data_IF_052136065555
#
_entry.id   IF_052136065555
#
_cell.length_a   1.000
_cell.length_b   1.000
_cell.length_c   1.000
_cell.angle_alpha   90.00
_cell.angle_beta   90.00
_cell.angle_gamma   90.00
#
_symmetry.space_group_name_H-M   'P 1'
#
loop_
_entity.id
_entity.type
_entity.pdbx_description
1 polymer ?
#
# COMPACT_ATOMS: atom_id res chain seq x y z
N UNK A 1 -16.75 12.21 5.53
CA UNK A 1 -16.35 10.79 5.10
C UNK A 1 -15.16 10.03 5.47
N UNK A 2 -15.01 8.83 6.29
CA UNK A 2 -13.74 8.34 6.68
C UNK A 2 -14.02 7.09 5.54
N UNK A 3 -12.39 7.30 4.85
CA UNK A 3 -12.73 6.31 3.49
C UNK A 3 -11.17 5.97 3.51
N UNK A 4 -10.87 4.69 3.08
CA UNK A 4 -9.35 4.59 2.88
C UNK A 4 -8.99 3.67 1.54
N UNK A 5 -8.05 3.93 0.91
CA UNK A 5 -7.84 3.05 0.10
C UNK A 5 -6.57 2.25 0.28
N UNK A 6 -6.62 1.17 0.03
CA UNK A 6 -5.67 -0.36 0.06
C UNK A 6 -5.40 -0.51 -0.98
N UNK A 7 -3.34 -0.34 -1.20
CA UNK A 7 -3.08 -0.73 -2.28
C UNK A 7 -2.14 -1.84 -2.26
N UNK A 8 -2.86 -2.56 -2.95
CA UNK A 8 -1.99 -4.02 -3.06
C UNK A 8 -0.56 -3.98 -3.56
N UNK A 9 0.50 -3.78 -3.44
CA UNK A 9 1.83 -3.97 -4.02
C UNK A 9 2.88 -5.58 -4.28
N UNK A 10 2.86 -5.66 -5.60
CA UNK A 10 2.96 -6.71 -6.55
C UNK A 10 4.85 -6.40 -6.61
N UNK A 11 5.12 -6.99 -7.46
CA UNK A 11 6.20 -7.01 -8.29
C UNK A 11 6.65 -5.49 -9.21
N UNK A 12 5.37 -5.46 -10.07
CA UNK A 12 5.13 -4.54 -11.20
C UNK A 12 4.04 -3.03 -10.58
N UNK A 13 3.86 -3.41 -9.52
CA UNK A 13 2.74 -2.54 -9.25
C UNK A 13 3.38 -0.95 -9.31
N UNK A 14 4.49 -0.40 -9.10
CA UNK A 14 4.82 0.68 -9.67
C UNK A 14 4.91 1.01 -10.31
N UNK A 15 5.07 0.32 -11.40
CA UNK A 15 5.39 0.36 -12.76
C UNK A 15 3.86 0.62 -13.63
N UNK A 16 2.98 0.63 -12.96
CA UNK A 16 1.47 0.63 -13.47
C UNK A 16 0.82 2.20 -13.70
N UNK A 17 0.68 2.71 -15.05
CA UNK A 17 -0.11 4.11 -14.72
C UNK A 17 -0.70 4.25 -13.63
N UNK A 18 -2.05 3.51 -14.06
CA UNK A 18 -3.24 3.16 -13.53
C UNK A 18 -3.45 3.57 -12.10
N UNK A 19 -2.41 3.01 -11.75
CA UNK A 19 -1.85 3.07 -10.04
C UNK A 19 -1.74 4.34 -9.72
N UNK A 20 -0.59 4.60 -10.04
CA UNK A 20 -0.27 6.17 -9.51
C UNK A 20 -1.32 7.17 -10.03
N UNK A 21 -2.53 7.00 -10.85
CA UNK A 21 -3.64 7.81 -11.27
C UNK A 21 -4.42 7.33 -9.69
N UNK A 22 -4.84 6.37 -9.48
CA UNK A 22 -5.63 6.23 -8.37
C UNK A 22 -5.19 6.40 -7.01
N UNK A 23 -3.88 6.62 -6.67
CA UNK A 23 -3.16 6.96 -5.69
C UNK A 23 -3.29 8.36 -5.43
N UNK A 24 -2.59 9.25 -6.50
CA UNK A 24 -2.89 10.09 -6.87
C UNK A 24 -4.60 11.20 -6.53
N UNK A 25 -5.46 10.23 -7.17
CA UNK A 25 -6.97 10.85 -7.04
C UNK A 25 -7.69 11.05 -5.50
N UNK A 26 -7.06 9.74 -4.90
CA UNK A 26 -7.25 9.28 -3.13
C UNK A 26 -6.68 10.46 -2.33
N UNK A 27 -5.68 10.53 -2.52
CA UNK A 27 -4.71 11.89 -2.23
C UNK A 27 -5.35 13.34 -2.26
N UNK A 28 -5.65 13.58 -3.63
CA UNK A 28 -7.11 14.63 -4.08
C UNK A 28 -7.75 14.90 -3.22
N UNK A 29 -8.51 13.45 -2.84
CA UNK A 29 -10.08 13.41 -2.15
C UNK A 29 -9.93 13.56 -0.64
N UNK A 30 -8.46 13.22 -0.16
CA UNK A 30 -8.41 13.53 1.27
C UNK A 30 -8.81 12.24 2.20
N UNK A 31 -8.68 11.47 1.14
CA UNK A 31 -8.48 9.25 1.35
C UNK A 31 -7.67 8.83 2.28
N UNK A 32 -7.42 8.16 3.55
CA UNK A 32 -6.75 7.62 3.82
C UNK A 32 -6.16 6.46 2.87
N UNK A 33 -5.00 6.30 2.80
CA UNK A 33 -3.66 5.58 1.85
C UNK A 33 -2.91 4.57 2.63
N UNK A 34 -2.92 3.22 2.41
CA UNK A 34 -2.16 2.39 2.96
C UNK A 34 -1.92 1.24 1.95
N UNK A 35 -0.60 0.97 1.95
CA UNK A 35 -0.14 -0.08 0.79
C UNK A 35 0.39 -1.52 1.95
N UNK A 36 0.34 -2.31 1.04
CA UNK A 36 0.50 -3.76 1.50
C UNK A 36 1.49 -4.02 0.40
N UNK A 37 2.39 -4.90 0.56
CA UNK A 37 3.31 -5.85 -0.17
C UNK A 37 2.23 -7.34 -0.35
N UNK A 38 2.61 -7.76 -1.04
CA UNK A 38 1.61 -9.19 -1.48
C UNK A 38 2.61 -10.37 -2.15
N UNK A 39 4.28 -9.71 -2.45
CA UNK A 39 4.73 -10.42 -3.19
C UNK A 39 5.08 -11.95 -2.13
N UNK A 40 4.87 -12.17 -1.26
CA UNK A 40 5.05 -13.23 -0.46
C UNK A 40 3.87 -13.97 -0.17
N UNK A 41 2.53 -13.69 -0.76
CA UNK A 41 1.60 -14.47 -1.07
C UNK A 41 1.93 -15.21 -2.55
N UNK A 42 1.75 -16.69 -2.75
CA UNK A 42 1.44 -17.24 -3.76
C UNK A 42 0.22 -16.97 -4.50
N UNK A 43 0.95 -17.08 -5.67
CA UNK A 43 0.26 -17.05 -6.96
C UNK A 43 -0.99 -17.95 -7.21
N UNK A 44 -1.35 -18.18 -8.41
CA UNK A 44 -2.29 -19.28 -8.68
C UNK A 44 -1.59 -20.24 -9.01
N UNK A 45 -0.79 -20.61 -9.25
CA UNK A 45 0.63 -21.66 -10.13
C UNK A 45 1.24 -22.34 -8.21
N UNK A 46 1.56 -21.35 -6.98
CA UNK A 46 1.61 -21.93 -5.91
C UNK A 46 3.12 -21.01 -6.09
N UNK A 47 3.80 -20.23 -6.55
CA UNK A 47 4.94 -19.67 -6.81
C UNK A 47 4.58 -17.93 -6.10
N UNK A 48 5.63 -17.48 -5.17
CA UNK A 48 5.97 -16.38 -4.87
C UNK A 48 6.19 -15.24 -5.35
N UNK A 49 6.68 -13.77 -5.62
CA UNK A 49 6.45 -13.03 -6.75
C UNK A 49 7.70 -12.40 -5.93
N UNK A 50 8.63 -11.28 -7.06
CA UNK A 50 9.68 -10.77 -6.24
C UNK A 50 8.91 -9.62 -5.82
N UNK A 51 10.31 -8.99 -4.78
CA UNK A 51 9.58 -7.65 -4.30
C UNK A 51 9.58 -6.57 -5.50
N UNK A 52 8.50 -5.62 -5.63
CA UNK A 52 8.48 -4.67 -6.00
C UNK A 52 8.96 -2.91 -5.67
N UNK A 53 8.71 -2.30 -6.63
CA UNK A 53 9.05 -1.10 -5.79
C UNK A 53 7.83 -0.08 -5.11
N UNK A 54 8.21 0.53 -4.09
CA UNK A 54 7.23 1.40 -3.77
C UNK A 54 6.71 2.09 -4.53
N UNK A 55 5.08 2.00 -4.60
CA UNK A 55 4.74 2.74 -5.28
C UNK A 55 4.36 4.27 -5.42
N UNK A 56 4.55 4.65 -3.65
CA UNK A 56 4.13 6.11 -3.10
C UNK A 56 5.54 6.72 -3.32
N UNK A 57 6.69 6.37 -3.78
CA UNK A 57 7.82 7.03 -3.79
C UNK A 57 8.02 8.12 -4.86
N UNK A 58 7.43 8.18 -5.86
CA UNK A 58 7.42 8.36 -7.26
C UNK A 58 6.29 9.70 -6.87
N UNK A 59 5.67 9.34 -5.85
CA UNK A 59 4.13 10.57 -5.63
C UNK A 59 4.82 11.87 -4.89
N UNK A 60 4.38 13.03 -5.03
CA UNK A 60 4.54 14.05 -4.34
C UNK A 60 3.43 14.67 -3.60
N UNK A 61 3.58 15.35 -2.63
CA UNK A 61 1.99 15.77 -2.20
C UNK A 61 2.37 17.27 -2.56
N UNK A 62 1.26 17.99 -2.16
CA UNK A 62 1.30 19.71 -2.66
C UNK A 62 2.25 20.03 -2.29
N UNK A 63 2.98 20.11 -0.74
CA UNK A 63 4.23 20.75 -0.25
C UNK A 63 5.45 20.18 -0.95
N UNK A 64 5.27 18.94 -1.98
CA UNK A 64 6.50 18.64 -2.32
C UNK A 64 7.47 17.74 -1.90
N UNK A 65 6.85 16.97 -0.35
CA UNK A 65 7.08 15.93 -0.02
C UNK A 65 6.95 14.97 -0.77
N UNK A 66 7.75 13.76 -0.53
CA UNK A 66 7.32 12.51 -1.24
C UNK A 66 6.12 11.69 0.01
N UNK A 67 5.25 11.35 -1.06
CA UNK A 67 4.17 10.38 -0.28
C UNK A 67 4.45 9.49 0.42
N UNK A 68 5.71 8.59 0.18
CA UNK A 68 5.98 7.48 1.25
C UNK A 68 6.30 7.94 2.55
N UNK A 69 6.50 9.36 2.65
CA UNK A 69 7.13 9.85 3.96
C UNK A 69 5.63 9.81 5.29
N UNK A 70 4.65 9.82 4.55
CA UNK A 70 2.97 10.06 4.92
C UNK A 70 2.27 8.74 4.89
N UNK A 71 2.83 7.69 3.91
CA UNK A 71 2.12 6.08 3.28
C UNK A 71 2.67 5.52 4.20
N UNK A 72 1.81 3.92 5.01
CA UNK A 72 2.65 3.56 4.78
C UNK A 72 2.47 2.49 4.27
N UNK A 73 3.60 1.30 4.08
CA UNK A 73 3.86 0.13 2.85
C UNK A 73 4.07 -1.02 3.92
N UNK A 74 3.11 -1.25 4.43
CA UNK A 74 3.32 -2.77 5.17
C UNK A 74 3.82 -3.81 4.62
N UNK A 75 5.13 -4.85 5.19
CA UNK A 75 5.50 -5.47 5.06
C UNK A 75 5.79 -6.81 5.62
N UNK A 76 5.26 -7.77 5.31
CA UNK A 76 4.65 -8.68 6.33
C UNK A 76 6.42 -9.63 6.64
N UNK A 77 6.41 -9.87 7.70
CA UNK A 77 7.42 -10.47 8.45
C UNK A 77 8.01 -11.60 8.14
N UNK A 78 6.47 -12.10 8.30
CA UNK A 78 6.95 -14.18 7.38
C UNK A 78 7.72 -14.31 6.11
N UNK A 79 7.85 -15.52 5.55
CA UNK A 79 8.32 -15.77 4.23
C UNK A 79 6.51 -17.01 3.75
N UNK A 80 6.29 -17.59 4.35
CA UNK A 80 5.14 -18.76 4.03
C UNK A 80 4.39 -17.78 3.79
N UNK A 81 3.28 -18.30 2.78
CA UNK A 81 2.30 -17.39 2.30
C UNK A 81 1.08 -17.53 3.00
N UNK A 82 1.31 -18.52 4.10
CA UNK A 82 0.34 -18.83 5.03
C UNK A 82 -0.21 -17.61 6.33
N UNK A 83 1.28 -17.72 6.89
CA UNK A 83 1.24 -16.48 7.73
C UNK A 83 1.59 -15.27 7.03
N UNK A 84 2.24 -15.08 5.96
CA UNK A 84 1.81 -13.42 5.00
C UNK A 84 0.30 -13.33 5.52
N UNK A 85 -0.57 -14.30 4.95
CA UNK A 85 -1.90 -13.83 5.14
C UNK A 85 -2.52 -13.57 6.34
N UNK A 86 -2.66 -14.65 7.07
CA UNK A 86 -2.73 -14.11 8.51
C UNK A 86 -2.44 -12.87 9.23
N UNK A 87 -0.79 -12.49 9.25
CA UNK A 87 -0.37 -10.91 9.65
C UNK A 87 -1.10 -9.89 8.86
N UNK A 88 -1.24 -10.26 7.80
CA UNK A 88 -1.82 -9.09 6.71
C UNK A 88 -3.35 -8.97 7.57
N UNK A 89 -3.81 -10.15 7.49
CA UNK A 89 -5.53 -9.91 8.55
C UNK A 89 -5.35 -9.33 9.70
N UNK A 90 -4.69 -9.75 10.63
CA UNK A 90 -4.34 -8.99 11.77
C UNK A 90 -4.45 -7.62 11.89
N UNK A 91 -3.58 -7.59 11.10
CA UNK A 91 -3.14 -6.05 10.92
C UNK A 91 -3.96 -4.76 10.51
N UNK A 92 -4.86 -5.34 9.61
CA UNK A 92 -5.82 -4.63 8.61
C UNK A 92 -6.24 -3.51 8.84
N UNK A 93 -7.29 -3.67 9.81
CA UNK A 93 -8.02 -2.82 10.99
C UNK A 93 -7.00 -1.57 11.27
N UNK A 94 -6.06 -2.13 11.93
CA UNK A 94 -4.96 -0.73 12.62
C UNK A 94 -4.52 -0.40 11.49
N UNK A 95 -4.13 -0.58 10.33
CA UNK A 95 -3.35 0.29 8.67
C UNK A 95 -4.50 0.72 8.02
N UNK A 96 -5.77 0.62 8.20
CA UNK A 96 -6.70 1.73 7.87
C UNK A 96 -6.93 2.56 8.67
N UNK A 97 -7.01 2.17 9.88
CA UNK A 97 -7.33 3.47 11.17
C UNK A 97 -5.89 4.56 11.01
N UNK A 98 -4.83 4.01 11.08
CA UNK A 98 -3.81 4.68 10.78
C UNK A 98 -3.91 5.66 9.96
N UNK A 99 -4.46 4.79 8.47
CA UNK A 99 -4.24 5.66 7.28
C UNK A 99 -5.30 6.45 7.25
N UNK A 100 -6.17 6.52 8.05
CA UNK A 100 -7.84 7.37 8.11
C UNK A 100 -6.87 8.82 8.63
N UNK A 101 -6.08 8.18 10.14
CA UNK A 101 -5.68 9.37 10.89
C UNK A 101 -4.95 10.27 10.44
N UNK A 102 -3.88 9.53 8.96
CA UNK A 102 -2.62 10.54 8.32
C UNK A 102 -3.32 11.50 7.13
N UNK A 103 -4.44 10.76 6.88
CA UNK A 103 -5.49 11.41 5.38
C UNK A 103 -5.04 13.16 5.20
N UNK A 104 -4.94 13.81 6.34
CA UNK A 104 -4.38 15.39 6.24
C UNK A 104 -3.17 15.74 5.92
N UNK A 105 -2.30 14.59 6.22
CA UNK A 105 -1.00 15.27 6.09
C UNK A 105 -0.20 15.14 4.88
N UNK A 106 -0.84 14.83 3.92
CA UNK A 106 -0.64 15.15 2.27
C UNK A 106 -1.46 15.94 1.57
#
# INVERSE_FOLDING_TARGET
MRSCVVVLVGAETSARKWVKYEIEKAMNLRKGIVGIRINKLKDSTGNQDIEGSNPFYSIYTSSGQRLSNYVTLFEPSYSSSKYVYEEIDENLERLIEEAIENRFKY
#
